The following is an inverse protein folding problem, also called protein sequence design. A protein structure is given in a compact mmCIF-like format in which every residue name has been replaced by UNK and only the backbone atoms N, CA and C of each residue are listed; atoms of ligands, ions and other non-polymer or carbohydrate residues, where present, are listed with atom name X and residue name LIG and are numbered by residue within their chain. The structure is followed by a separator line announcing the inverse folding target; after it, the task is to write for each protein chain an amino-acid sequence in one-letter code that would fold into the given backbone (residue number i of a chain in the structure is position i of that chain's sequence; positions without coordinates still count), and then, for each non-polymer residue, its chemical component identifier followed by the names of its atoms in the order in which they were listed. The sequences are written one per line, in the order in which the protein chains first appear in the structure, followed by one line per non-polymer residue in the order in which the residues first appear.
data_IF_423334979997
#
_entry.id   IF_423334979997
#
_cell.length_a   1.000
_cell.length_b   1.000
_cell.length_c   1.000
_cell.angle_alpha   90.00
_cell.angle_beta   90.00
_cell.angle_gamma   90.00
#
_symmetry.space_group_name_H-M   'P 1'
#
loop_
_entity.id
_entity.type
_entity.pdbx_description
1 polymer ?
#
# COMPACT_ATOMS: atom_id res chain seq x y z
N UNK A 1 -22.87 -4.71 -0.64
CA UNK A 1 -23.50 -5.12 0.46
C UNK A 1 -23.05 -4.43 1.84
N UNK A 2 -24.17 -4.18 2.13
CA UNK A 2 -23.40 -2.90 3.87
C UNK A 2 -23.18 -4.23 5.19
N UNK A 3 -22.09 -4.12 5.84
CA UNK A 3 -22.14 -5.21 6.62
C UNK A 3 -22.83 -4.63 7.99
N UNK A 4 -23.00 -3.08 7.88
CA UNK A 4 -24.10 -2.80 9.02
C UNK A 4 -25.92 -2.53 8.73
N UNK A 5 -26.36 -3.29 9.28
CA UNK A 5 -27.91 -3.45 8.70
C UNK A 5 -28.20 -1.62 9.35
N UNK A 6 -28.22 -0.83 9.95
CA UNK A 6 -29.14 0.37 10.38
C UNK A 6 -28.14 1.54 10.12
N UNK A 7 -28.53 2.65 9.70
CA UNK A 7 -27.85 3.68 9.48
C UNK A 7 -27.22 4.34 10.53
N UNK A 8 -28.01 4.28 12.22
CA UNK A 8 -27.01 4.66 13.04
C UNK A 8 -25.96 3.40 13.61
N UNK A 9 -25.90 2.14 13.23
CA UNK A 9 -25.04 1.53 13.47
C UNK A 9 -24.17 1.62 12.69
N UNK A 10 -23.98 1.91 10.98
CA UNK A 10 -23.13 2.39 10.55
C UNK A 10 -21.67 3.56 10.89
N UNK A 11 -23.09 4.55 11.16
CA UNK A 11 -22.34 5.64 11.38
C UNK A 11 -21.57 5.77 12.73
N UNK A 12 -21.61 4.97 13.50
CA UNK A 12 -20.64 4.62 14.64
C UNK A 12 -19.71 3.74 14.65
N UNK A 13 -20.04 2.56 13.67
CA UNK A 13 -19.28 1.87 13.45
C UNK A 13 -17.57 2.66 12.73
N UNK A 14 -18.21 3.44 11.93
CA UNK A 14 -17.38 4.50 11.23
C UNK A 14 -16.69 5.55 12.15
N UNK A 15 -17.29 6.14 12.85
CA UNK A 15 -16.72 6.89 13.64
C UNK A 15 -15.68 6.06 14.87
N UNK A 16 -16.31 5.00 15.42
CA UNK A 16 -15.40 4.17 16.23
C UNK A 16 -14.15 3.68 15.45
N UNK A 17 -14.49 3.65 13.95
CA UNK A 17 -12.98 3.08 12.82
C UNK A 17 -12.20 4.54 12.58
N UNK A 18 -12.59 5.51 12.60
CA UNK A 18 -11.93 6.36 12.62
C UNK A 18 -10.89 6.82 13.48
N UNK A 19 -11.73 6.89 14.47
CA UNK A 19 -11.08 6.56 16.32
C UNK A 19 -9.88 6.29 16.11
N UNK A 20 -10.12 4.56 15.62
CA UNK A 20 -8.62 4.17 16.49
C UNK A 20 -7.67 3.95 14.85
N UNK A 21 -8.39 4.56 13.72
CA UNK A 21 -7.16 5.20 12.81
C UNK A 21 -6.54 6.31 12.95
N UNK A 22 -7.30 7.05 13.67
CA UNK A 22 -6.67 8.17 14.15
C UNK A 22 -5.29 8.03 15.09
N UNK A 23 -5.72 7.54 15.67
CA UNK A 23 -4.73 6.35 16.71
C UNK A 23 -3.48 5.79 16.73
N UNK A 24 -3.79 5.08 15.60
CA UNK A 24 -2.85 4.44 14.93
C UNK A 24 -1.99 4.96 13.91
N UNK A 25 -2.36 6.23 13.31
CA UNK A 25 -1.35 7.70 12.81
C UNK A 25 -0.76 8.40 13.34
N UNK A 26 -1.14 8.85 14.65
CA UNK A 26 -0.76 9.77 16.00
C UNK A 26 0.44 8.45 16.54
N UNK A 27 0.14 7.21 16.61
CA UNK A 27 1.53 6.33 17.03
C UNK A 27 2.56 6.43 16.10
N UNK A 28 2.20 6.49 14.66
CA UNK A 28 3.31 6.60 13.61
C UNK A 28 3.98 8.03 13.36
N UNK A 29 3.27 8.86 14.48
CA UNK A 29 3.80 10.06 14.30
C UNK A 29 4.88 10.26 15.97
N UNK A 30 5.09 9.01 16.28
CA UNK A 30 5.93 9.15 17.68
C UNK A 30 5.33 9.38 18.90
N UNK A 31 4.00 10.26 18.88
CA UNK A 31 3.49 10.72 19.66
C UNK A 31 2.80 10.06 20.78
N UNK A 32 2.45 8.82 20.36
CA UNK A 32 1.95 7.63 21.57
C UNK A 32 2.84 6.27 21.26
N UNK A 33 3.04 5.49 22.28
CA UNK A 33 4.15 4.49 21.91
C UNK A 33 3.41 3.31 21.23
N UNK A 34 4.77 3.29 20.16
CA UNK A 34 4.85 2.41 19.00
C UNK A 34 4.13 0.90 18.71
N UNK A 35 4.29 0.33 20.06
CA UNK A 35 3.87 -0.77 20.44
C UNK A 35 1.92 -0.61 19.85
N UNK A 36 1.46 0.20 20.58
CA UNK A 36 -0.15 0.63 20.58
C UNK A 36 -0.76 0.45 19.25
N UNK A 37 -0.24 1.01 18.19
CA UNK A 37 -0.96 0.72 17.08
C UNK A 37 -0.98 -0.57 16.45
N UNK A 38 0.00 -1.43 16.93
CA UNK A 38 -0.05 -2.95 16.32
C UNK A 38 -1.13 -3.22 17.64
N UNK A 39 -0.92 -3.61 18.57
CA UNK A 39 -2.86 -3.73 19.75
C UNK A 39 -3.92 -3.59 18.49
N UNK A 40 -4.41 -1.83 18.47
CA UNK A 40 -5.29 -1.46 17.49
C UNK A 40 -5.49 -2.21 16.23
N UNK A 41 -4.31 -2.76 15.45
CA UNK A 41 -4.31 -3.27 14.60
C UNK A 41 -4.88 -4.65 14.39
N UNK A 42 -4.38 -5.55 15.31
CA UNK A 42 -4.65 -6.92 15.78
C UNK A 42 -6.50 -6.36 16.74
N UNK A 43 -6.96 -5.37 17.27
CA UNK A 43 -8.08 -5.40 17.62
C UNK A 43 -9.42 -5.20 16.24
N UNK A 44 -9.17 -4.45 15.53
CA UNK A 44 -9.25 -3.89 14.19
C UNK A 44 -9.65 -5.23 13.28
N UNK A 45 -8.69 -6.32 13.21
CA UNK A 45 -8.53 -7.40 12.89
C UNK A 45 -9.40 -8.28 13.39
N UNK A 46 -9.34 -8.22 14.75
CA UNK A 46 -10.44 -9.35 15.45
C UNK A 46 -11.63 -8.67 15.64
N UNK A 47 -12.19 -7.59 15.34
CA UNK A 47 -13.63 -6.38 14.99
C UNK A 47 -14.16 -7.72 13.63
N UNK A 48 -13.54 -7.66 12.36
CA UNK A 48 -13.58 -7.97 11.21
C UNK A 48 -14.32 -9.53 11.25
N UNK A 49 -13.35 -10.26 12.31
CA UNK A 49 -13.33 -12.09 12.50
C UNK A 49 -15.16 -11.81 13.23
N UNK A 50 -14.75 -10.99 14.13
CA UNK A 50 -16.46 -10.88 14.96
C UNK A 50 -17.33 -10.69 14.16
N UNK A 51 -17.64 -10.28 13.14
CA UNK A 51 -18.69 -9.41 11.91
C UNK A 51 -18.57 -10.64 11.49
N UNK A 52 -17.39 -11.20 10.88
CA UNK A 52 -17.77 -12.23 10.37
C UNK A 52 -18.43 -13.49 10.29
N UNK A 53 -18.20 -13.59 12.07
CA UNK A 53 -19.15 -15.02 12.93
C UNK A 53 -20.33 -14.91 12.61
N UNK A 54 -20.48 -13.13 13.03
CA UNK A 54 -22.08 -12.96 13.24
C UNK A 54 -23.11 -12.89 12.15
N UNK A 55 -21.82 -12.00 10.91
CA UNK A 55 -22.63 -11.78 9.43
C UNK A 55 -21.96 -11.98 8.22
N UNK A 56 -21.99 -13.86 8.24
CA UNK A 56 -20.97 -13.69 7.15
C UNK A 56 -20.93 -13.18 5.78
N UNK A 57 -19.95 -12.36 5.43
CA UNK A 57 -20.33 -12.18 3.56
C UNK A 57 -19.00 -12.80 3.00
N UNK A 58 -19.47 -14.27 1.96
CA UNK A 58 -18.34 -15.00 2.16
C UNK A 58 -17.34 -14.42 0.67
N UNK A 59 -18.44 -14.13 -0.21
CA UNK A 59 -17.50 -13.28 -1.50
C UNK A 59 -16.41 -12.31 -1.41
N UNK A 60 -16.80 -11.65 0.11
CA UNK A 60 -15.93 -10.26 0.31
C UNK A 60 -15.01 -11.03 1.36
N UNK A 61 -15.27 -11.89 1.98
CA UNK A 61 -13.96 -12.92 2.84
C UNK A 61 -13.27 -13.43 2.13
N UNK A 62 -13.65 -14.27 1.11
CA UNK A 62 -13.05 -14.63 0.23
C UNK A 62 -11.63 -13.80 -0.96
N UNK A 63 -12.58 -12.83 -1.19
CA UNK A 63 -11.80 -11.65 -1.79
C UNK A 63 -10.71 -11.13 -0.63
N UNK A 64 -10.98 -10.49 0.43
CA UNK A 64 -9.93 -10.38 1.64
C UNK A 64 -9.03 -11.57 1.45
N UNK A 65 -9.28 -12.46 1.75
CA UNK A 65 -8.26 -13.85 2.21
C UNK A 65 -6.89 -13.98 0.74
N UNK A 66 -7.78 -13.51 -0.24
CA UNK A 66 -7.04 -13.63 -1.44
C UNK A 66 -5.67 -12.79 -1.60
N UNK A 67 -6.33 -11.57 -0.76
CA UNK A 67 -5.34 -9.90 -0.89
C UNK A 67 -4.81 -10.70 0.09
N UNK A 68 -5.17 -10.90 1.22
CA UNK A 68 -4.04 -11.38 2.53
C UNK A 68 -3.13 -12.34 2.19
N UNK A 69 -3.27 -13.18 1.55
CA UNK A 69 -2.57 -13.98 0.81
C UNK A 69 -1.34 -13.59 -0.10
N UNK A 70 -1.82 -12.80 -1.47
CA UNK A 70 -1.09 -12.11 -2.12
C UNK A 70 0.14 -11.35 -1.00
N UNK A 71 -0.21 -10.72 0.30
CA UNK A 71 0.29 -9.54 0.51
C UNK A 71 1.19 -10.15 1.73
N UNK A 72 0.93 -11.35 2.17
CA UNK A 72 1.85 -12.10 3.75
C UNK A 72 2.94 -12.21 2.55
N UNK A 73 2.70 -12.92 1.16
CA UNK A 73 3.71 -14.32 0.60
C UNK A 73 5.36 -13.39 1.09
N UNK A 74 5.42 -12.13 0.49
CA UNK A 74 7.17 -11.39 0.24
C UNK A 74 7.43 -11.62 1.87
N UNK A 75 6.74 -11.08 2.93
CA UNK A 75 6.97 -11.30 4.60
C UNK A 75 7.25 -12.74 4.71
N UNK A 76 6.79 -13.88 4.28
CA UNK A 76 6.26 -15.35 4.87
C UNK A 76 7.71 -15.82 4.38
N UNK A 77 8.02 -15.33 2.74
CA UNK A 77 9.53 -15.61 2.33
C UNK A 77 10.63 -15.18 2.65
N UNK A 78 10.85 -13.82 3.28
CA UNK A 78 11.95 -13.11 4.10
C UNK A 78 11.67 -13.90 5.49
N UNK A 79 10.76 -14.17 6.06
CA UNK A 79 10.81 -14.46 7.34
C UNK A 79 11.49 -16.25 7.25
N UNK A 80 11.08 -16.91 6.46
CA UNK A 80 11.50 -18.23 6.19
C UNK A 80 13.11 -18.11 5.86
N UNK A 81 13.32 -17.47 4.75
CA UNK A 81 14.81 -17.74 4.07
C UNK A 81 15.38 -16.70 5.40
N UNK A 82 15.24 -16.01 5.96
CA UNK A 82 16.26 -15.54 7.27
C UNK A 82 16.24 -16.40 8.73
N UNK A 83 15.08 -17.24 8.51
CA UNK A 83 15.05 -18.40 9.77
C UNK A 83 16.27 -18.85 9.23
N UNK A 84 16.68 -19.42 7.86
CA UNK A 84 17.42 -20.42 7.73
C UNK A 84 18.44 -19.89 7.55
N UNK A 85 18.85 -18.91 7.39
CA UNK A 85 20.13 -17.99 7.52
C UNK A 85 20.23 -17.82 9.41
N UNK A 86 19.55 -17.39 10.36
CA UNK A 86 19.82 -17.40 11.70
C UNK A 86 20.21 -18.34 12.14
N UNK A 87 19.59 -19.72 11.72
CA UNK A 87 19.96 -21.21 12.28
C UNK A 87 21.34 -21.55 11.87
N UNK A 88 21.68 -21.32 10.34
CA UNK A 88 22.96 -21.66 9.87
C UNK A 88 24.30 -21.14 10.43
N UNK A 89 23.99 -19.55 10.54
CA UNK A 89 24.62 -18.85 11.70
C UNK A 89 24.83 -18.95 13.22
N UNK A 90 23.68 -19.86 13.31
CA UNK A 90 23.86 -20.60 14.76
C UNK A 90 23.53 -19.03 15.96
N UNK A 91 22.79 -18.27 15.47
CA UNK A 91 22.12 -17.14 16.41
C UNK A 91 21.56 -17.08 17.27
N UNK A 92 21.55 -16.73 18.56
CA UNK A 92 20.70 -16.73 19.83
C UNK A 92 19.25 -16.74 19.67
N UNK A 93 18.58 -17.64 19.88
CA UNK A 93 16.87 -17.77 20.25
C UNK A 93 16.46 -15.77 20.06
N UNK A 94 17.31 -15.46 21.16
CA UNK A 94 16.56 -13.88 21.28
C UNK A 94 16.34 -13.07 20.29
N UNK A 95 17.60 -13.01 19.51
CA UNK A 95 17.83 -12.66 17.83
C UNK A 95 16.90 -13.44 16.76
N UNK A 96 16.57 -14.31 17.11
CA UNK A 96 15.67 -14.73 16.05
C UNK A 96 14.01 -14.29 16.18
N UNK A 97 13.92 -14.37 17.97
CA UNK A 97 12.82 -13.92 17.99
C UNK A 97 12.24 -12.83 17.71
N UNK A 98 13.53 -11.52 17.99
CA UNK A 98 13.17 -9.75 17.31
C UNK A 98 13.25 -9.76 16.31
N UNK A 99 13.90 -10.62 15.04
CA UNK A 99 13.85 -10.46 13.62
C UNK A 99 12.24 -11.10 13.39
N UNK A 100 11.68 -12.08 14.05
CA UNK A 100 10.36 -12.75 14.26
C UNK A 100 9.11 -11.18 14.41
N UNK A 101 9.39 -11.06 15.27
CA UNK A 101 8.77 -10.12 15.47
C UNK A 101 8.54 -8.78 14.70
N UNK A 102 9.52 -8.24 14.39
CA UNK A 102 9.69 -7.33 13.04
C UNK A 102 8.52 -7.67 11.80
N UNK A 103 9.02 -8.85 11.64
CA UNK A 103 8.12 -9.38 10.63
C UNK A 103 6.74 -9.67 10.76
N UNK A 104 6.11 -9.83 12.29
CA UNK A 104 4.75 -10.20 12.62
C UNK A 104 4.64 -8.47 12.66
N UNK A 105 4.82 -7.27 13.01
CA UNK A 105 4.55 -6.38 12.89
C UNK A 105 4.38 -5.68 11.41
N UNK A 106 5.08 -6.25 10.54
CA UNK A 106 4.54 -5.84 9.34
C UNK A 106 3.42 -6.28 8.64
N UNK A 107 3.05 -7.62 9.03
CA UNK A 107 2.14 -8.49 8.85
C UNK A 107 0.82 -7.88 9.46
N UNK A 108 0.36 -7.14 10.89
CA UNK A 108 -0.55 -6.54 11.30
C UNK A 108 -1.28 -5.26 11.09
N UNK A 109 -0.12 -5.02 9.71
CA UNK A 109 -0.24 -3.61 8.77
C UNK A 109 -1.03 -4.11 7.95
N UNK A 110 -0.60 -5.66 7.61
CA UNK A 110 -1.89 -6.11 6.15
C UNK A 110 -2.90 -6.50 6.88
N UNK A 111 -2.76 -6.86 7.97
CA UNK A 111 -4.55 -7.53 8.50
C UNK A 111 -4.89 -6.16 8.91
N UNK A 112 -4.52 -4.96 9.36
CA UNK A 112 -5.99 -3.85 9.76
C UNK A 112 -5.73 -3.53 8.16
N UNK A 113 -5.55 -3.24 6.93
CA UNK A 113 -5.90 -2.48 5.77
C UNK A 113 -7.34 -3.52 5.04
N UNK A 114 -6.62 -4.84 5.23
CA UNK A 114 -7.80 -6.25 4.79
C UNK A 114 -8.57 -6.41 5.76
N UNK A 115 -8.82 -5.91 7.24
CA UNK A 115 -9.96 -6.09 8.01
C UNK A 115 -11.00 -4.40 7.68
N UNK A 116 -10.09 -3.76 7.40
CA UNK A 116 -10.85 -2.32 7.44
C UNK A 116 -11.79 -2.45 5.51
N UNK A 117 -10.85 -3.14 4.64
CA UNK A 117 -11.77 -3.14 3.49
C UNK A 117 -12.71 -4.31 3.97
N UNK A 118 -12.86 -5.37 4.97
CA UNK A 118 -13.83 -6.01 4.77
C UNK A 118 -15.25 -5.55 5.64
N UNK A 119 -14.95 -4.83 6.40
CA UNK A 119 -15.86 -3.45 7.42
C UNK A 119 -16.85 -2.67 6.86
N UNK A 120 -15.74 -1.95 5.71
CA UNK A 120 -16.28 -0.80 5.03
C UNK A 120 -16.52 -0.84 3.57
N UNK A 121 -15.72 -2.06 2.57
CA UNK A 121 -15.40 -1.90 1.40
C UNK A 121 -14.78 -0.62 0.58
N UNK A 122 -15.56 0.11 -0.33
CA UNK A 122 -15.37 1.14 -0.86
C UNK A 122 -15.54 1.94 -0.28
N UNK A 123 -15.40 2.45 1.34
CA UNK A 123 -15.25 3.34 2.01
C UNK A 123 -14.22 3.63 2.83
N UNK A 124 -13.34 2.33 3.18
CA UNK A 124 -12.29 1.69 3.84
C UNK A 124 -10.98 2.89 3.54
N UNK A 125 -10.91 3.21 2.24
CA UNK A 125 -9.78 4.66 2.40
C UNK A 125 -9.97 5.81 2.78
N UNK A 126 -11.66 6.02 2.25
CA UNK A 126 -12.07 7.61 3.03
C UNK A 126 -11.97 7.57 4.44
N UNK A 127 -12.48 6.67 5.44
CA UNK A 127 -12.67 6.67 6.75
C UNK A 127 -11.22 6.61 7.41
N UNK A 128 -10.07 6.09 6.19
CA UNK A 128 -8.04 6.12 6.77
C UNK A 128 -7.67 7.44 6.36
N UNK A 129 -8.19 7.90 5.73
CA UNK A 129 -7.87 9.28 4.90
C UNK A 129 -8.33 9.84 6.32
N UNK A 130 -9.44 10.01 6.49
CA UNK A 130 -10.04 11.07 7.36
C UNK A 130 -9.03 10.23 9.00
N UNK A 131 -9.53 9.76 9.52
CA UNK A 131 -8.33 9.39 10.67
C UNK A 131 -6.99 9.70 10.75
N UNK A 132 -6.57 9.74 9.52
CA UNK A 132 -5.47 10.49 8.86
C UNK A 132 -4.87 11.50 9.15
N UNK A 133 -6.05 12.15 8.86
CA UNK A 133 -6.30 13.66 8.56
C UNK A 133 -6.43 14.07 10.19
N UNK A 134 -7.42 13.42 11.10
CA UNK A 134 -7.07 14.11 12.31
C UNK A 134 -5.92 13.95 13.00
N UNK A 135 -5.25 12.78 12.84
CA UNK A 135 -3.71 12.71 13.64
C UNK A 135 -2.73 13.60 13.04
N UNK A 136 -2.41 14.19 11.96
CA UNK A 136 -1.91 14.96 11.11
C UNK A 136 -2.17 16.27 11.79
N UNK A 137 -3.46 16.71 11.68
CA UNK A 137 -4.25 18.17 12.04
C UNK A 137 -3.56 18.30 13.97
N UNK A 138 -3.75 17.01 14.61
CA UNK A 138 -3.57 17.35 15.81
C UNK A 138 -1.93 17.49 16.32
N UNK A 139 -1.31 16.97 15.13
CA UNK A 139 0.52 17.49 15.05
C UNK A 139 0.30 18.58 14.89
N UNK A 140 -0.34 19.25 13.61
CA UNK A 140 -0.28 20.53 13.06
C UNK A 140 -0.39 21.60 14.68
N UNK A 141 -1.38 20.70 15.26
CA UNK A 141 -2.02 21.95 16.47
C UNK A 141 -0.85 22.35 17.55
N UNK A 142 -0.35 20.55 17.89
CA UNK A 142 0.93 21.19 18.91
C UNK A 142 1.97 21.95 18.01
N UNK A 143 2.13 21.69 16.96
CA UNK A 143 3.38 22.87 16.45
C UNK A 143 2.93 24.32 16.35
N UNK A 144 1.61 24.32 16.07
CA UNK A 144 1.41 25.96 15.99
C UNK A 144 1.09 26.38 17.62
N UNK A 145 0.78 25.51 18.88
CA UNK A 145 0.89 25.79 19.73
C UNK A 145 2.25 26.44 20.93
N UNK A 146 3.18 26.00 19.97
CA UNK A 146 4.49 26.43 20.72
C UNK A 146 5.48 27.02 19.63
N UNK A 147 4.71 27.16 18.45
CA UNK A 147 5.82 27.61 17.06
C UNK A 147 4.89 29.17 17.04
N UNK A 148 3.65 29.31 16.96
CA UNK A 148 2.72 30.80 17.06
C UNK A 148 1.92 30.44 15.52
N UNK A 149 0.96 30.65 15.34
CA UNK A 149 0.47 30.44 14.26
C UNK A 149 1.22 31.64 13.25
N UNK A 150 1.36 32.46 13.63
CA UNK A 150 2.37 33.36 12.42
C UNK A 150 3.50 32.69 11.90
N UNK A 151 4.63 32.27 12.80
CA UNK A 151 5.97 31.24 12.71
C UNK A 151 5.02 29.92 11.39
N UNK A 152 4.10 29.04 12.06
CA UNK A 152 3.70 28.10 11.36
C UNK A 152 3.42 28.38 10.21
N UNK A 153 2.72 29.42 10.06
CA UNK A 153 2.44 30.03 8.33
C UNK A 153 3.77 30.44 7.46
N UNK A 154 4.30 31.35 7.65
CA UNK A 154 5.30 31.70 7.36
C UNK A 154 6.79 30.52 6.78
N UNK A 155 6.91 29.66 7.57
CA UNK A 155 7.56 28.66 7.75
C UNK A 155 6.87 28.00 6.34
N UNK A 156 5.45 27.75 6.43
CA UNK A 156 4.55 26.94 5.47
C UNK A 156 5.31 27.47 3.83
N UNK A 157 4.76 28.83 3.94
CA UNK A 157 5.09 29.48 2.77
C UNK A 157 6.10 28.94 2.53
N UNK A 158 7.28 29.67 2.89
CA UNK A 158 9.02 29.38 2.55
C UNK A 158 8.89 28.09 2.27
N UNK A 159 8.69 27.18 2.91
CA UNK A 159 8.98 25.86 1.91
C UNK A 159 8.35 25.58 1.03
N UNK A 160 7.11 26.19 0.91
CA UNK A 160 6.70 25.56 -0.48
C UNK A 160 7.24 26.70 -1.91
N UNK A 161 7.36 27.85 -1.34
CA UNK A 161 8.21 28.79 -2.24
C UNK A 161 9.50 28.11 -2.56
N UNK A 162 10.79 27.93 -1.45
CA UNK A 162 11.87 27.81 -2.17
C UNK A 162 12.25 26.30 -2.07
N UNK A 163 11.22 25.35 -1.93
CA UNK A 163 11.76 24.14 -2.13
C UNK A 163 12.84 23.23 -0.93
N UNK A 164 13.37 24.27 -0.10
CA UNK A 164 14.52 24.38 0.70
C UNK A 164 13.95 22.99 1.62
N UNK A 165 15.01 22.56 2.12
CA UNK A 165 15.57 21.24 3.45
C UNK A 165 15.58 22.17 4.52
N UNK A 166 16.40 23.04 4.40
CA UNK A 166 16.32 23.69 6.18
C UNK A 166 15.20 24.96 5.96
N UNK A 167 14.28 23.84 6.41
CA UNK A 167 12.87 24.96 7.14
C UNK A 167 13.14 24.87 8.64
N UNK A 168 12.62 26.16 9.27
CA UNK A 168 12.58 26.51 10.53
C UNK A 168 12.21 24.85 11.19
N UNK A 169 11.94 24.99 12.83
CA UNK A 169 11.86 24.49 13.13
C UNK A 169 10.53 23.80 13.38
N UNK A 170 9.06 24.72 12.78
CA UNK A 170 8.11 24.04 13.23
C UNK A 170 7.96 23.29 12.15
N UNK A 171 8.16 23.29 10.37
CA UNK A 171 8.30 22.53 9.55
C UNK A 171 8.62 21.22 9.78
N UNK A 172 9.93 21.32 9.71
CA UNK A 172 11.23 20.02 10.56
C UNK A 172 9.85 19.24 11.90
N UNK A 173 9.27 20.27 12.12
CA UNK A 173 8.73 18.97 13.09
C UNK A 173 7.18 17.93 12.15
N UNK A 174 6.72 19.05 11.32
CA UNK A 174 5.62 18.34 10.63
C UNK A 174 6.11 17.68 9.75
N UNK A 175 7.56 17.29 9.47
CA UNK A 175 7.78 16.39 8.41
C UNK A 175 8.11 15.18 9.15
N UNK A 176 6.58 14.43 8.90
CA UNK A 176 6.37 13.35 9.49
C UNK A 176 6.24 12.26 8.46
N UNK A 177 7.56 11.25 8.55
CA UNK A 177 8.59 10.28 7.56
C UNK A 177 7.44 9.83 7.13
N UNK A 178 6.80 9.10 8.07
CA UNK A 178 5.97 7.57 7.75
C UNK A 178 4.66 8.24 7.38
N UNK A 179 4.09 9.49 7.86
CA UNK A 179 2.61 9.96 7.56
C UNK A 179 2.69 10.80 5.64
N UNK A 180 4.39 11.25 5.32
CA UNK A 180 4.09 12.27 3.86
C UNK A 180 4.42 11.04 3.09
N UNK A 181 4.61 10.14 2.62
CA UNK A 181 4.57 8.92 1.75
C UNK A 181 3.22 8.08 2.12
N UNK A 182 2.49 8.02 3.30
CA UNK A 182 1.24 7.87 3.12
C UNK A 182 0.33 8.66 2.83
N UNK A 183 0.23 10.04 2.47
CA UNK A 183 -0.30 11.52 1.63
C UNK A 183 -0.19 11.09 0.06
N UNK A 184 1.16 10.50 0.25
CA UNK A 184 1.23 10.65 -1.83
C UNK A 184 0.81 9.31 -2.00
N UNK A 185 0.29 8.61 -1.36
CA UNK A 185 -0.74 6.92 -1.86
C UNK A 185 -2.27 7.63 -1.92
N UNK A 186 -2.32 8.84 -1.08
CA UNK A 186 -3.70 8.99 -0.95
C UNK A 186 -4.15 10.40 -1.83
N UNK A 187 -2.69 10.63 -2.43
CA UNK A 187 -3.10 11.55 -3.44
C UNK A 187 -3.02 11.24 -4.78
N UNK A 188 -2.09 10.13 -4.77
CA UNK A 188 -2.02 8.93 -6.18
C UNK A 188 -3.64 8.34 -6.23
N UNK A 189 -4.09 7.81 -5.13
CA UNK A 189 -5.29 7.40 -5.37
C UNK A 189 -6.49 8.15 -5.86
N UNK A 190 -6.84 9.06 -5.42
CA UNK A 190 -7.78 10.18 -5.78
C UNK A 190 -7.75 10.45 -7.17
N UNK A 191 -6.25 10.84 -7.39
CA UNK A 191 -6.15 11.02 -9.06
C UNK A 191 -6.47 9.92 -10.04
N UNK A 192 -6.59 8.91 -9.97
CA UNK A 192 -6.69 7.33 -10.65
C UNK A 192 -8.62 7.03 -10.25
N UNK A 193 -8.82 7.19 -9.02
CA UNK A 193 -10.06 6.60 -8.55
C UNK A 193 -10.97 7.65 -8.98
N UNK A 194 -12.31 7.09 -9.50
CA UNK A 194 -13.35 8.38 -9.85
C UNK A 194 -14.02 7.96 -8.52
N UNK A 195 -14.03 9.05 -8.06
CA UNK A 195 -15.78 9.21 -6.71
C UNK A 195 -16.69 9.42 -7.56
N UNK A 196 -17.69 8.70 -7.50
CA UNK A 196 -19.35 9.70 -7.70
C UNK A 196 -19.60 10.61 -7.11
N UNK A 197 -18.88 11.30 -6.23
CA UNK A 197 -19.07 12.86 -5.91
C UNK A 197 -17.53 13.36 -6.41
N UNK A 198 -17.80 14.53 -7.52
CA UNK A 198 -17.22 15.15 -7.71
C UNK A 198 -16.44 16.46 -6.16
N UNK A 199 -17.61 16.68 -5.53
CA UNK A 199 -17.34 17.37 -4.19
C UNK A 199 -16.23 16.41 -3.78
N UNK A 200 -16.43 15.33 -3.18
CA UNK A 200 -16.18 14.07 -2.25
C UNK A 200 -14.35 14.16 -2.75
N UNK A 201 -14.13 13.89 -4.34
CA UNK A 201 -13.27 13.51 -4.84
C UNK A 201 -12.17 14.91 -4.90
N UNK A 202 -12.62 16.11 -4.98
CA UNK A 202 -11.64 17.41 -5.00
C UNK A 202 -11.46 17.73 -3.72
N UNK A 203 -12.23 17.41 -2.13
CA UNK A 203 -12.08 17.43 -1.00
C UNK A 203 -10.77 16.59 -0.27
N UNK A 204 -11.03 15.45 -0.89
CA UNK A 204 -10.01 14.06 -0.19
C UNK A 204 -8.73 14.48 -0.98
N UNK A 205 -8.79 15.35 -2.17
CA UNK A 205 -7.42 15.73 -3.09
C UNK A 205 -6.86 16.71 -2.67
N UNK A 206 -7.46 17.53 -2.24
CA UNK A 206 -7.17 18.74 -1.61
C UNK A 206 -6.58 18.72 -0.12
N UNK A 207 -7.28 18.17 0.80
CA UNK A 207 -6.90 17.29 1.71
C UNK A 207 -4.99 16.70 1.77
N UNK A 208 -5.67 15.82 1.09
CA UNK A 208 -4.24 15.14 0.64
C UNK A 208 -2.81 15.90 0.27
N UNK A 209 -3.31 17.06 -0.54
CA UNK A 209 -2.36 17.67 -1.04
C UNK A 209 -1.64 18.80 -0.10
N UNK A 210 -2.55 19.08 0.82
CA UNK A 210 -1.96 20.01 1.93
C UNK A 210 -1.43 19.30 2.90
N UNK A 211 -1.81 18.24 3.62
CA UNK A 211 -1.10 17.38 4.36
C UNK A 211 0.69 16.46 3.76
N UNK A 212 0.34 16.24 2.21
CA UNK A 212 1.45 16.13 1.58
C UNK A 212 2.21 17.23 1.56
N UNK A 213 2.27 18.23 1.55
CA UNK A 213 3.49 19.41 1.00
C UNK A 213 3.84 20.31 2.35
N UNK A 214 2.61 19.63 3.60
CA UNK A 214 3.02 20.04 5.09
C UNK A 214 4.45 19.41 5.44
N UNK A 215 4.85 18.34 5.01
CA UNK A 215 5.62 17.27 5.30
C UNK A 215 6.07 16.98 4.30
N UNK A 216 6.34 17.99 3.30
CA UNK A 216 7.27 17.97 1.87
C UNK A 216 8.72 17.33 1.62
N UNK A 217 8.72 16.13 1.37
CA UNK A 217 9.62 14.95 0.80
C UNK A 217 9.70 15.03 -0.65
N UNK A 218 11.14 16.43 -0.89
CA UNK A 218 11.49 16.30 -2.23
C UNK A 218 11.07 15.12 -3.39
N UNK A 219 11.52 14.03 -3.19
CA UNK A 219 11.66 12.67 -3.61
C UNK A 219 10.15 12.09 -4.00
N UNK A 220 9.32 12.38 -2.72
CA UNK A 220 8.00 11.77 -3.33
C UNK A 220 7.11 12.42 -4.07
N UNK A 221 7.63 13.81 -4.35
CA UNK A 221 6.35 14.46 -5.54
C UNK A 221 7.09 14.16 -6.65
N UNK A 222 8.47 14.24 -7.49
CA UNK A 222 8.35 13.66 -8.86
C UNK A 222 8.02 11.78 -8.89
N UNK A 223 7.74 11.20 -7.24
CA UNK A 223 7.32 9.94 -7.27
C UNK A 223 5.81 10.01 -7.73
N UNK A 224 5.26 10.65 -6.89
CA UNK A 224 3.32 10.79 -7.52
C UNK A 224 3.55 11.27 -9.00
N UNK A 225 4.03 12.45 -9.31
CA UNK A 225 3.87 12.72 -10.72
C UNK A 225 4.47 11.68 -11.37
N UNK A 226 5.35 11.45 -11.47
CA UNK A 226 5.59 10.13 -12.74
C UNK A 226 4.90 8.66 -12.51
N UNK A 227 4.50 8.40 -11.61
CA UNK A 227 3.28 7.34 -10.87
C UNK A 227 2.21 7.60 -11.79
N UNK A 228 1.75 8.76 -11.76
CA UNK A 228 0.21 9.67 -12.25
C UNK A 228 0.33 9.30 -13.42
N UNK A 229 1.58 9.82 -14.68
CA UNK A 229 1.58 10.14 -15.69
C UNK A 229 1.78 8.89 -16.18
N UNK A 230 2.39 7.33 -15.86
CA UNK A 230 2.26 6.39 -16.05
C UNK A 230 1.15 5.82 -16.35
N UNK A 231 0.14 6.06 -14.91
CA UNK A 231 -1.21 5.64 -15.31
C UNK A 231 -1.89 6.41 -16.61
N UNK A 232 -1.87 7.40 -16.81
CA UNK A 232 -2.52 8.05 -17.90
C UNK A 232 -1.93 7.73 -19.16
N UNK A 233 -0.15 6.96 -19.40
CA UNK A 233 0.11 6.66 -20.03
C UNK A 233 -0.39 4.61 -20.98
N UNK A 234 -0.90 4.47 -19.70
CA UNK A 234 -1.30 3.10 -19.91
C UNK A 234 -2.84 3.12 -20.38
N UNK A 235 -3.48 3.82 -19.38
CA UNK A 235 -5.19 4.72 -19.75
C UNK A 235 -5.56 4.69 -20.93
N UNK A 236 -4.56 5.04 -21.53
CA UNK A 236 -4.60 5.66 -23.11
C UNK A 236 -4.19 5.13 -24.07
N UNK A 237 -3.25 4.10 -23.95
CA UNK A 237 -1.90 3.20 -24.89
C UNK A 237 -2.78 2.02 -24.79
N UNK A 238 -3.36 1.52 -23.57
CA UNK A 238 -4.21 0.21 -23.67
C UNK A 238 -3.47 -1.06 -24.10
N UNK A 239 -2.13 -1.46 -23.59
CA UNK A 239 -1.13 -2.12 -24.03
C UNK A 239 -2.13 -3.44 -24.50
N UNK A 240 -1.53 -4.18 -25.25
CA UNK A 240 -2.06 -5.64 -25.34
C UNK A 240 -1.31 -6.90 -24.53
N UNK A 241 -0.30 -6.45 -24.45
CA UNK A 241 0.37 -7.22 -23.64
C UNK A 241 1.14 -6.80 -22.47
N UNK A 242 0.00 -6.75 -21.31
CA UNK A 242 0.49 -6.04 -20.24
C UNK A 242 1.19 -6.91 -19.66
N UNK A 243 1.38 -8.36 -20.01
CA UNK A 243 2.29 -9.28 -18.85
C UNK A 243 3.68 -9.43 -19.22
N UNK A 244 3.69 -8.91 -20.65
CA UNK A 244 5.12 -8.56 -21.12
C UNK A 244 5.86 -7.33 -20.53
N UNK A 245 4.99 -6.41 -20.66
CA UNK A 245 5.41 -5.24 -20.52
C UNK A 245 6.14 -5.01 -18.93
N UNK A 246 5.07 -5.51 -18.19
CA UNK A 246 5.02 -5.77 -16.58
C UNK A 246 6.43 -6.17 -16.23
N UNK A 247 6.16 -7.73 -17.20
CA UNK A 247 7.95 -8.63 -17.02
C UNK A 247 9.06 -7.48 -17.54
N UNK A 248 9.04 -7.01 -18.55
CA UNK A 248 10.06 -6.30 -18.92
C UNK A 248 10.30 -5.01 -17.94
N UNK A 249 9.55 -4.49 -17.35
CA UNK A 249 9.51 -3.17 -16.75
C UNK A 249 10.38 -3.74 -15.19
N UNK A 250 9.80 -4.98 -14.41
CA UNK A 250 10.16 -5.83 -13.33
C UNK A 250 11.83 -6.12 -13.75
N UNK A 251 12.12 -6.41 -14.92
CA UNK A 251 13.79 -7.35 -15.18
C UNK A 251 14.35 -6.04 -15.11
N UNK A 252 14.10 -4.51 -15.73
CA UNK A 252 14.64 -3.28 -15.87
C UNK A 252 14.27 -2.92 -15.14
N UNK A 253 13.75 -2.39 -14.01
CA UNK A 253 13.86 -1.99 -12.57
C UNK A 253 14.45 -2.65 -11.38
N UNK A 254 14.48 -3.86 -11.84
CA UNK A 254 15.55 -4.95 -10.64
C UNK A 254 17.01 -4.76 -11.28
N UNK A 255 16.90 -4.60 -12.46
CA UNK A 255 18.68 -4.54 -13.44
C UNK A 255 19.33 -3.11 -13.18
N UNK A 256 17.87 -2.50 -12.83
CA UNK A 256 18.71 -0.91 -12.65
C UNK A 256 19.01 -0.71 -11.38
N UNK A 257 18.34 -1.04 -10.49
CA UNK A 257 18.51 -0.83 -8.92
C UNK A 257 19.85 -2.00 -8.65
N UNK A 258 19.64 -3.01 -9.13
CA UNK A 258 21.13 -4.03 -8.91
C UNK A 258 22.24 -3.01 -9.42
N UNK A 259 22.15 -2.20 -10.92
CA UNK A 259 23.65 -1.59 -11.08
C UNK A 259 23.94 0.05 -9.93
N UNK A 260 22.39 0.19 -9.57
CA UNK A 260 22.65 1.02 -8.40
C UNK A 260 22.92 0.81 -7.26
N UNK A 261 22.97 -0.54 -6.96
CA UNK A 261 24.03 -1.06 -6.07
C UNK A 261 25.29 -0.94 -5.96
N UNK A 262 25.50 -1.64 -7.44
CA UNK A 262 26.83 -1.89 -7.67
C UNK A 262 27.51 -0.44 -7.79
N UNK A 263 27.22 0.44 -8.54
CA UNK A 263 27.13 1.97 -8.56
C UNK A 263 27.88 2.61 -7.29
N UNK A 264 26.75 2.19 -5.96
CA UNK A 264 27.02 2.61 -4.56
C UNK A 264 28.41 1.38 -4.17
N UNK A 265 28.62 0.38 -4.18
CA UNK A 265 29.65 -0.28 -4.08
C UNK A 265 31.07 0.04 -4.48
N UNK A 266 31.00 0.00 -5.82
CA UNK A 266 32.26 0.93 -6.61
C UNK A 266 32.79 2.16 -5.81
N UNK A 267 31.66 2.86 -4.98
CA UNK A 267 32.21 4.23 -4.48
C UNK A 267 32.27 5.14 -5.59
N UNK A 268 31.77 5.20 -6.68
CA UNK A 268 31.30 5.88 -7.81
C UNK A 268 29.83 6.94 -7.50
N UNK A 269 28.75 6.42 -6.87
CA UNK A 269 27.69 7.37 -6.40
C UNK A 269 28.58 8.35 -5.57
N UNK A 270 29.66 8.34 -4.80
CA UNK A 270 29.94 9.28 -4.02
C UNK A 270 30.35 10.09 -4.97
N UNK A 271 31.36 9.85 -5.61
CA UNK A 271 32.39 10.71 -6.34
C UNK A 271 31.48 11.41 -7.38
N UNK A 272 30.45 11.00 -8.19
CA UNK A 272 29.20 11.84 -8.87
C UNK A 272 28.82 12.59 -8.43
N UNK A 273 28.56 12.43 -7.12
CA UNK A 273 27.57 13.14 -6.28
C UNK A 273 28.64 14.87 -5.76
N UNK A 274 29.54 14.44 -5.60
CA UNK A 274 30.70 15.13 -5.14
C UNK A 274 30.91 16.55 -6.27
N UNK A 275 31.14 15.40 -7.10
CA UNK A 275 30.97 16.25 -8.45
C UNK A 275 30.57 17.14 -8.97
N UNK A 276 28.76 16.83 -9.01
CA UNK A 276 27.35 17.50 -9.23
C UNK A 276 27.26 18.10 -7.78
N UNK A 277 27.85 18.36 -6.73
CA UNK A 277 27.45 19.07 -5.60
C UNK A 277 26.18 19.00 -5.00
N UNK A 278 26.43 17.41 -4.67
CA UNK A 278 25.13 17.18 -4.22
C UNK A 278 24.97 16.49 -2.64
N UNK A 279 23.90 17.54 -1.86
CA UNK A 279 24.00 17.28 -0.90
C UNK A 279 23.40 15.90 -0.45
N UNK A 280 23.77 15.01 -0.11
CA UNK A 280 23.69 13.48 0.24
C UNK A 280 23.46 13.18 1.44
N UNK A 281 23.29 14.42 2.51
CA UNK A 281 22.49 14.36 4.00
C UNK A 281 23.19 13.19 4.35
N UNK A 282 24.23 12.64 4.67
CA UNK A 282 24.76 11.82 5.64
C UNK A 282 24.97 10.59 5.03
N UNK A 283 24.35 10.17 3.60
CA UNK A 283 24.32 9.08 2.73
C UNK A 283 25.59 8.50 2.57
N UNK A 284 26.90 9.44 2.03
CA UNK A 284 27.68 9.04 1.55
C UNK A 284 28.07 8.43 2.58
N UNK A 285 28.68 8.80 3.51
CA UNK A 285 29.22 7.85 4.79
C UNK A 285 28.40 6.69 5.29
N UNK A 286 27.44 6.73 5.28
CA UNK A 286 26.15 5.33 5.24
C UNK A 286 26.51 4.18 4.54
N UNK A 287 26.29 4.50 3.03
CA UNK A 287 26.42 3.65 2.13
C UNK A 287 27.68 3.41 1.97
N UNK A 288 28.66 3.62 1.98
CA UNK A 288 30.11 3.61 2.26
C UNK A 288 30.42 2.14 3.15
N UNK A 289 30.07 2.81 4.07
CA UNK A 289 29.76 1.89 5.79
C UNK A 289 29.28 0.69 4.86
N UNK A 290 28.44 0.49 4.88
CA UNK A 290 27.74 -0.72 4.79
C UNK A 290 27.85 -1.31 3.39
N UNK A 291 28.76 -0.73 2.28
CA UNK A 291 28.93 -1.25 1.16
C UNK A 291 29.69 -2.60 0.93
N UNK A 292 30.43 -2.90 2.48
CA UNK A 292 31.42 -4.05 3.00
C UNK A 292 30.64 -4.87 3.06
N UNK A 293 29.11 -5.18 3.80
CA UNK A 293 28.65 -5.91 4.15
C UNK A 293 27.61 -7.19 3.12
N UNK A 294 27.74 -6.59 2.03
CA UNK A 294 27.30 -7.47 0.79
C UNK A 294 28.36 -7.38 -0.41
N UNK A 295 27.70 -8.73 -0.98
CA UNK A 295 28.79 -9.00 -2.77
C UNK A 295 27.42 -9.12 -3.86
N UNK A 296 27.83 -8.43 -4.93
CA UNK A 296 27.05 -8.61 -5.87
C UNK A 296 26.82 -9.68 -6.69
N UNK A 297 26.90 -11.15 -5.90
CA UNK A 297 27.23 -12.27 -6.70
C UNK A 297 26.53 -13.31 -5.96
N UNK A 298 25.72 -14.14 -7.11
CA UNK A 298 24.71 -15.39 -6.65
C UNK A 298 24.77 -16.15 -5.60
N UNK A 299 25.39 -15.95 -4.92
CA UNK A 299 26.13 -17.00 -4.05
C UNK A 299 25.79 -16.30 -2.50
N UNK A 300 25.67 -15.04 -2.49
CA UNK A 300 25.64 -13.88 -1.39
C UNK A 300 23.51 -14.43 -1.00
N UNK A 301 23.65 -14.78 0.49
CA UNK A 301 22.51 -15.28 0.57
C UNK A 301 22.04 -14.02 1.83
N UNK A 302 22.72 -13.12 2.54
CA UNK A 302 22.12 -12.49 3.12
C UNK A 302 22.75 -12.61 4.90
N UNK A 303 22.43 -11.76 5.48
CA UNK A 303 22.31 -11.74 6.76
C UNK A 303 21.09 -11.90 8.35
N UNK A 304 20.07 -12.22 7.09
CA UNK A 304 18.24 -12.19 7.95
C UNK A 304 17.81 -11.03 8.32
N UNK A 305 16.77 -10.80 8.04
CA UNK A 305 15.74 -9.66 8.36
C UNK A 305 16.52 -8.85 9.70
N UNK A 306 16.54 -7.76 9.82
CA UNK A 306 16.90 -6.93 11.14
C UNK A 306 18.43 -7.13 11.41
N UNK A 307 19.09 -7.39 10.40
CA UNK A 307 20.43 -7.59 10.68
C UNK A 307 21.32 -5.56 10.79
N UNK A 308 20.93 -5.09 9.44
CA UNK A 308 20.93 -3.31 9.91
C UNK A 308 20.30 -2.83 11.22
N UNK A 309 19.29 -3.04 11.82
CA UNK A 309 18.98 -2.13 12.63
C UNK A 309 19.71 -2.83 13.99
N UNK A 310 19.71 -4.24 13.93
CA UNK A 310 20.58 -4.29 15.31
C UNK A 310 22.08 -4.29 15.65
N UNK A 311 22.74 -4.36 14.17
CA UNK A 311 24.10 -3.76 14.00
C UNK A 311 24.00 -2.54 14.55
N UNK A 312 23.27 -1.60 14.10
CA UNK A 312 23.59 -0.05 14.12
C UNK A 312 22.98 0.04 15.73
N UNK A 313 22.52 -0.82 16.68
CA UNK A 313 21.95 -0.43 17.71
C UNK A 313 22.44 -1.01 18.67
N UNK A 314 23.22 -2.21 18.73
CA UNK A 314 24.06 -2.96 19.52
C UNK A 314 25.12 -3.43 19.75
N UNK A 315 25.75 -3.18 18.28
CA UNK A 315 27.23 -3.50 18.01
C UNK A 315 27.94 -2.32 18.57
N UNK A 316 29.23 -2.37 19.31
CA UNK A 316 30.00 -1.46 19.65
C UNK A 316 30.63 -0.98 18.84
N UNK A 317 31.14 -1.49 17.43
CA UNK A 317 32.01 -1.13 16.30
C UNK A 317 31.17 -0.37 15.60
N UNK A 318 29.91 0.09 15.89
CA UNK A 318 29.15 0.77 14.86
C UNK A 318 29.29 2.82 15.75
N UNK A 319 29.70 3.64 15.28
CA UNK A 319 30.03 4.67 15.28
C UNK A 319 29.14 5.84 14.50
N UNK A 320 28.42 5.38 13.62
CA UNK A 320 27.30 6.82 12.54
C UNK A 320 26.34 6.84 13.62
N UNK A 321 25.54 8.01 13.39
CA UNK A 321 24.93 8.83 14.08
C UNK A 321 23.38 8.36 13.64
N UNK A 322 23.27 7.45 12.33
CA UNK A 322 22.12 6.36 12.25
C UNK A 322 21.58 5.52 12.76
N UNK A 323 20.51 5.16 12.94
CA UNK A 323 20.34 3.42 12.79
C UNK A 323 19.76 2.84 11.71
N UNK A 324 19.56 4.33 10.90
CA UNK A 324 18.77 3.58 9.71
C UNK A 324 19.40 3.81 8.36
N UNK A 325 19.40 2.95 7.38
CA UNK A 325 20.21 3.11 6.16
C UNK A 325 19.62 3.95 4.93
N UNK A 326 18.14 4.47 4.57
CA UNK A 326 17.59 5.06 4.06
C UNK A 326 17.42 5.20 2.61
N UNK A 327 18.00 3.45 2.43
CA UNK A 327 17.88 3.02 1.19
C UNK A 327 17.03 1.04 1.69
N UNK A 328 15.76 1.31 1.23
CA UNK A 328 15.44 -0.44 1.31
C UNK A 328 15.95 -0.97 0.54
N UNK A 329 16.27 -0.88 -0.21
CA UNK A 329 17.16 -1.55 -1.75
C UNK A 329 18.35 -2.51 -1.39
N UNK A 330 18.77 -1.40 -1.06
CA UNK A 330 20.55 -1.56 0.01
C UNK A 330 20.08 -2.62 1.28
N UNK A 331 19.20 -2.00 2.08
CA UNK A 331 19.10 -2.60 3.68
C UNK A 331 18.22 -3.90 3.27
N UNK A 332 17.37 -4.40 1.92
CA UNK A 332 16.93 -5.57 2.02
C UNK A 332 17.87 -6.61 1.25
N UNK A 333 18.46 -5.93 0.49
CA UNK A 333 19.62 -6.78 -0.25
C UNK A 333 20.49 -7.28 0.98
N UNK A 334 21.21 -6.57 1.74
CA UNK A 334 21.65 -7.09 2.58
C UNK A 334 21.55 -7.82 3.40
N UNK A 335 20.19 -7.89 3.74
CA UNK A 335 19.48 -8.76 4.70
C UNK A 335 18.84 -9.98 3.96
N UNK A 336 18.45 -10.00 2.90
CA UNK A 336 17.27 -11.29 1.95
C UNK A 336 18.97 -11.97 1.00
N UNK A 337 19.90 -11.00 0.73
CA UNK A 337 20.50 -11.40 -0.09
C UNK A 337 20.21 -11.73 -1.57
N UNK A 338 20.81 -12.16 -2.62
CA UNK A 338 20.94 -12.66 -3.89
C UNK A 338 19.77 -12.70 -4.36
N UNK A 339 19.01 -14.17 -4.02
CA UNK A 339 17.79 -14.98 -5.11
C UNK A 339 16.61 -14.06 -4.11
N UNK A 340 16.82 -14.37 -2.88
CA UNK A 340 15.34 -13.43 -2.10
C UNK A 340 14.64 -12.27 -2.59
N UNK A 341 16.03 -10.96 -2.91
CA UNK A 341 15.52 -10.03 -3.29
C UNK A 341 15.21 -10.00 -4.75
N UNK A 342 16.04 -10.88 -5.55
CA UNK A 342 15.35 -10.79 -6.69
C UNK A 342 13.96 -11.10 -7.01
N UNK A 343 13.61 -12.27 -6.55
CA UNK A 343 12.15 -12.92 -6.30
C UNK A 343 11.55 -12.13 -5.44
N UNK A 344 11.63 -11.04 -4.62
CA UNK A 344 10.82 -10.24 -3.89
C UNK A 344 10.39 -9.34 -4.82
N UNK A 345 11.33 -8.83 -5.87
CA UNK A 345 10.96 -7.37 -6.64
C UNK A 345 10.29 -8.39 -8.34
N UNK A 346 10.89 -9.43 -8.58
CA UNK A 346 10.08 -9.92 -9.51
C UNK A 346 8.50 -10.68 -9.28
N UNK A 347 8.18 -10.72 -7.97
CA UNK A 347 6.97 -10.86 -7.16
C UNK A 347 5.96 -9.64 -7.22
N UNK A 348 6.60 -8.32 -6.95
CA UNK A 348 6.11 -7.18 -6.78
C UNK A 348 5.36 -6.55 -8.27
N UNK A 349 6.59 -6.31 -9.03
CA UNK A 349 6.48 -5.75 -9.87
C UNK A 349 5.90 -6.34 -11.10
N UNK A 350 5.74 -7.98 -11.39
CA UNK A 350 5.02 -8.84 -12.10
C UNK A 350 3.95 -9.68 -11.70
N UNK A 351 4.34 -10.75 -11.00
CA UNK A 351 3.46 -11.67 -10.60
C UNK A 351 2.02 -10.62 -9.69
N UNK A 352 2.46 -10.03 -9.18
CA UNK A 352 1.35 -9.51 -8.56
C UNK A 352 0.77 -8.90 -9.40
N UNK A 353 1.02 -7.98 -10.34
CA UNK A 353 0.43 -7.28 -11.47
C UNK A 353 -0.20 -8.18 -12.75
N UNK A 354 0.30 -9.29 -12.40
CA UNK A 354 -0.54 -10.29 -13.34
C UNK A 354 -1.92 -11.10 -12.76
N UNK A 355 -1.65 -11.41 -11.42
CA UNK A 355 -2.66 -11.53 -11.09
C UNK A 355 -3.81 -10.68 -10.77
N UNK A 356 -3.76 -9.06 -10.45
CA UNK A 356 -4.99 -8.55 -10.28
C UNK A 356 -5.04 -8.25 -12.10
N UNK A 357 -4.74 -8.38 -13.26
CA UNK A 357 -4.74 -8.02 -14.57
C UNK A 357 -5.98 -9.59 -14.80
N UNK A 358 -5.14 -10.84 -14.31
CA UNK A 358 -5.82 -11.86 -14.83
C UNK A 358 -7.25 -11.88 -13.94
N UNK A 359 -7.74 -11.14 -12.93
CA UNK A 359 -8.90 -11.60 -12.05
C UNK A 359 -9.80 -10.39 -11.98
N UNK A 360 -9.34 -9.09 -12.04
CA UNK A 360 -10.21 -8.02 -11.54
C UNK A 360 -10.51 -7.31 -13.04
N UNK A 361 -9.15 -6.66 -13.91
CA UNK A 361 -9.06 -6.11 -15.41
C UNK A 361 -7.88 -5.37 -15.35
N UNK A 362 -7.64 -4.74 -16.34
CA UNK A 362 -6.96 -4.16 -16.89
C UNK A 362 -6.65 -2.85 -16.29
N UNK A 363 -7.53 -2.16 -15.81
CA UNK A 363 -7.33 -0.79 -14.94
C UNK A 363 -6.97 -1.00 -13.52
N UNK A 364 -7.25 -1.58 -12.72
CA UNK A 364 -6.86 -1.96 -11.50
C UNK A 364 -4.93 -2.53 -11.95
N UNK A 365 -5.11 -2.84 -12.86
CA UNK A 365 -3.46 -3.61 -12.89
C UNK A 365 -2.70 -2.34 -13.54
N UNK A 366 -3.17 -1.44 -14.07
CA UNK A 366 -2.47 -0.03 -14.28
C UNK A 366 -2.50 0.38 -13.03
N UNK A 367 -3.12 0.46 -12.12
CA UNK A 367 -3.22 1.01 -10.86
C UNK A 367 -2.42 0.90 -10.14
N UNK A 368 -2.05 -0.57 -10.09
CA UNK A 368 -0.72 -0.86 -9.53
C UNK A 368 0.25 -0.64 -9.95
N UNK A 369 0.12 -0.78 -11.19
CA UNK A 369 2.09 -0.62 -11.86
C UNK A 369 2.18 0.95 -11.11
N UNK A 370 1.09 1.52 -11.67
CA UNK A 370 1.84 3.54 -11.00
C UNK A 370 1.75 3.16 -9.44
N UNK A 371 1.05 3.19 -9.04
CA UNK A 371 1.02 2.91 -7.35
C UNK A 371 2.54 1.53 -7.34
N UNK A 372 3.21 1.14 -7.90
CA UNK A 372 4.27 0.35 -7.49
C UNK A 372 5.30 1.50 -7.88
N UNK A 373 4.96 1.98 -9.04
CA UNK A 373 5.97 3.22 -9.40
C UNK A 373 6.47 4.03 -8.52
N UNK A 374 5.28 4.80 -7.33
CA UNK A 374 5.14 5.43 -6.52
C UNK A 374 6.10 4.94 -5.30
N UNK A 375 5.39 3.47 -4.87
CA UNK A 375 6.06 2.75 -3.92
C UNK A 375 7.71 2.53 -3.95
N UNK A 376 8.00 1.74 -5.22
CA UNK A 376 9.47 1.78 -5.07
C UNK A 376 10.46 3.11 -5.48
N UNK A 377 9.78 3.97 -6.08
CA UNK A 377 10.19 5.09 -6.55
C UNK A 377 10.78 6.04 -4.75
N UNK A 378 9.73 5.72 -3.95
CA UNK A 378 10.47 6.00 -2.32
C UNK A 378 11.30 5.42 -1.86
N UNK A 379 11.60 4.07 -2.30
CA UNK A 379 12.51 3.66 -1.79
C UNK A 379 13.81 4.02 -2.10
N UNK A 380 13.85 4.44 -2.81
CA UNK A 380 15.76 5.02 -3.18
C UNK A 380 16.53 5.74 -2.24
N UNK A 381 15.82 6.54 -1.31
CA UNK A 381 15.50 7.53 -0.07
C UNK A 381 15.40 7.60 1.15
N UNK A 382 14.89 6.63 1.19
CA UNK A 382 13.59 6.37 2.70
C UNK A 382 13.44 4.61 3.06
N UNK A 383 13.64 4.50 4.00
CA UNK A 383 13.10 3.39 4.68
C UNK A 383 11.01 3.07 4.84
N UNK A 384 10.68 3.37 3.36
CA UNK A 384 9.19 3.55 3.61
C UNK A 384 8.70 1.75 3.17
N UNK A 385 9.52 0.78 3.49
CA UNK A 385 8.77 -0.47 3.48
C UNK A 385 8.63 -0.61 4.47
N UNK A 386 9.17 -0.07 5.39
CA UNK A 386 8.62 -0.07 7.31
C UNK A 386 7.74 0.50 7.67
N UNK A 387 7.24 1.48 6.69
CA UNK A 387 6.34 2.94 7.23
C UNK A 387 5.37 2.49 7.35
N UNK A 388 4.47 2.64 8.26
CA UNK A 388 2.97 2.40 8.23
C UNK A 388 2.12 3.23 7.41
N UNK A 389 1.84 4.47 7.31
CA UNK A 389 0.99 4.97 6.53
C UNK A 389 0.38 4.31 5.00
N UNK A 390 2.67 4.40 4.50
CA UNK A 390 2.30 3.63 2.78
C UNK A 390 1.79 2.52 3.32
N UNK A 391 2.26 1.54 3.70
CA UNK A 391 1.91 0.42 3.77
C UNK A 391 0.35 -0.03 4.20
N UNK A 392 -0.46 0.75 4.65
CA UNK A 392 -1.88 0.43 4.94
C UNK A 392 -2.55 0.99 4.02
N UNK A 393 -2.90 2.46 3.73
CA UNK A 393 -2.91 2.66 2.15
C UNK A 393 -2.63 2.06 1.25
N UNK A 394 -1.21 1.87 0.57
CA UNK A 394 -1.09 1.20 -0.66
C UNK A 394 -2.37 0.08 -0.84
N UNK A 395 -2.26 -0.98 0.32
CA UNK A 395 -2.85 -2.22 0.16
C UNK A 395 -3.96 -1.48 0.42
N UNK A 396 -5.06 -0.68 0.59
CA UNK A 396 -6.24 -0.41 0.80
C UNK A 396 -6.52 0.27 -0.64
N UNK A 397 -5.68 1.06 -1.14
CA UNK A 397 -6.30 1.43 -2.73
C UNK A 397 -5.97 0.26 -3.56
N UNK A 398 -5.13 -1.05 -3.83
CA UNK A 398 -5.08 -1.45 -4.42
C UNK A 398 -6.21 -2.60 -4.46
N UNK A 399 -6.90 -2.49 -2.97
CA UNK A 399 -7.70 -3.65 -2.73
C UNK A 399 -9.17 -3.02 -3.25
N UNK A 400 -9.43 -1.70 -2.89
CA UNK A 400 -10.67 -0.89 -3.42
C UNK A 400 -10.91 -0.91 -4.81
N UNK A 401 -9.69 -0.46 -5.54
CA UNK A 401 -9.96 -0.89 -7.16
C UNK A 401 -10.63 -1.78 -7.36
N UNK A 402 -9.82 -3.07 -6.82
CA UNK A 402 -9.99 -4.35 -7.37
C UNK A 402 -11.56 -4.76 -6.80
N UNK A 403 -12.29 -4.63 -5.89
CA UNK A 403 -13.24 -4.47 -5.19
C UNK A 403 -14.74 -4.01 -5.90
N UNK A 404 -14.16 -2.66 -6.19
CA UNK A 404 -15.39 -1.99 -7.46
C UNK A 404 -15.65 -2.85 -8.48
N UNK A 405 -14.46 -2.99 -9.55
CA UNK A 405 -14.91 -4.51 -10.19
C UNK A 405 -15.54 -5.68 -9.87
N UNK A 406 -15.00 -6.12 -9.08
CA UNK A 406 -15.52 -7.61 -8.30
C UNK A 406 -17.62 -7.19 -8.25
N UNK A 407 -17.75 -5.82 -7.62
CA UNK A 407 -18.60 -5.63 -7.31
C UNK A 407 -19.43 -5.56 -8.35
N UNK A 408 -19.10 -4.69 -9.01
CA UNK A 408 -19.58 -4.40 -10.64
C UNK A 408 -19.82 -5.59 -11.47
N UNK A 409 -18.80 -6.56 -11.52
CA UNK A 409 -19.11 -7.68 -12.10
C UNK A 409 -20.25 -8.62 -11.71
N UNK A 410 -20.54 -8.73 -10.55
CA UNK A 410 -21.28 -9.71 -9.76
C UNK A 410 -22.99 -8.83 -9.69
N UNK A 411 -23.25 -7.87 -10.07
CA UNK A 411 -24.48 -6.51 -10.67
C UNK A 411 -24.61 -7.46 -11.96
N UNK A 412 -23.76 -6.52 -12.72
CA UNK A 412 -24.07 -7.55 -14.11
C UNK A 412 -24.85 -8.76 -14.05
N UNK A 413 -23.90 -9.68 -13.83
CA UNK A 413 -24.29 -11.35 -14.06
C UNK A 413 -25.52 -11.55 -13.30
N UNK A 414 -25.96 -11.00 -11.92
CA UNK A 414 -27.30 -10.78 -11.25
C UNK A 414 -28.47 -10.20 -12.22
N UNK A 415 -28.13 -9.11 -12.58
CA UNK A 415 -29.29 -8.71 -14.18
C UNK A 415 -29.14 -9.12 -15.24
N UNK A 416 -27.93 -10.11 -15.79
CA UNK A 416 -28.51 -11.18 -16.74
C UNK A 416 -28.96 -12.16 -16.25
N UNK A 417 -28.81 -12.93 -15.06
CA UNK A 417 -29.74 -13.94 -14.73
C UNK A 417 -31.01 -13.36 -14.90
N UNK A 418 -31.30 -11.91 -13.78
CA UNK A 418 -33.15 -11.61 -14.10
C UNK A 418 -33.42 -11.93 -15.22
N UNK A 419 -32.90 -11.25 -15.92
CA UNK A 419 -33.70 -10.89 -17.54
C UNK A 419 -33.78 -12.25 -18.42
N UNK A 420 -32.89 -13.13 -18.44
CA UNK A 420 -32.84 -14.76 -18.70
C UNK A 420 -34.21 -14.99 -17.91
N UNK A 421 -34.64 -15.30 -16.72
CA UNK A 421 -35.61 -15.81 -16.20
C UNK A 421 -37.17 -14.96 -16.77
N UNK A 422 -36.66 -13.46 -16.83
CA UNK A 422 -38.25 -13.25 -17.38
C UNK A 422 -38.64 -13.70 -19.16
N UNK A 423 -37.01 -13.83 -19.41
CA UNK A 423 -36.68 -14.25 -20.84
C UNK A 423 -38.01 -15.65 -20.89
N UNK A 424 -37.10 -16.48 -20.28
CA UNK A 424 -37.85 -18.12 -20.24
C UNK A 424 -39.52 -17.78 -19.80
N UNK A 425 -40.00 -17.34 -18.55
CA UNK A 425 -41.11 -16.87 -18.29
C UNK A 425 -42.02 -16.14 -19.33
N UNK A 426 -41.38 -15.62 -20.27
CA UNK A 426 -42.29 -15.45 -21.11
C UNK A 426 -42.58 -16.08 -22.54
N UNK A 427 -41.47 -17.33 -22.54
CA UNK A 427 -41.39 -18.08 -23.77
C UNK A 427 -42.01 -19.55 -23.19
N UNK A 428 -41.97 -19.81 -22.06
CA UNK A 428 -42.88 -20.25 -21.45
C UNK A 428 -44.83 -20.49 -20.90
N UNK A 429 -45.18 -18.79 -20.68
CA UNK A 429 -46.21 -18.15 -21.43
C UNK A 429 -46.43 -18.35 -22.42
N UNK A 430 -45.69 -18.19 -23.45
CA UNK A 430 -46.25 -18.11 -25.12
C UNK A 430 -46.74 -19.48 -25.49
N UNK A 431 -45.70 -20.72 -24.81
CA UNK A 431 -45.98 -22.08 -25.59
C UNK A 431 -47.46 -22.66 -24.88
N UNK A 432 -47.43 -22.26 -23.12
CA UNK A 432 -48.88 -22.47 -22.99
C UNK A 432 -50.18 -22.20 -23.68
N UNK A 433 -49.92 -20.94 -24.29
CA UNK A 433 -50.82 -20.05 -25.03
C UNK A 433 -51.38 -20.86 -26.37
N UNK A 434 -50.09 -21.50 -26.77
CA UNK A 434 -50.17 -22.12 -27.91
C UNK A 434 -50.88 -23.53 -27.84
N UNK A 435 -50.26 -24.06 -26.87
CA UNK A 435 -51.24 -25.84 -26.09
C UNK A 435 -52.90 -25.22 -25.76
N UNK A 436 -52.84 -24.57 -25.14
CA UNK A 436 -54.16 -23.85 -24.82
C UNK A 436 -55.32 -23.93 -26.08
N UNK A 437 -55.00 -22.89 -27.31
CA UNK A 437 -55.70 -23.01 -28.23
C UNK A 437 -55.20 -24.10 -29.44
N UNK A 438 -54.33 -24.80 -29.21
CA UNK A 438 -54.23 -25.69 -30.00
C UNK A 438 -55.47 -27.28 -29.14
N UNK A 439 -55.06 -27.22 -28.38
CA UNK A 439 -56.51 -28.33 -27.31
C UNK A 439 -57.61 -27.63 -27.80
N UNK A 440 -57.80 -26.56 -28.16
CA UNK A 440 -59.32 -25.77 -28.09
C UNK A 440 -59.66 -26.04 -29.66
N UNK A 441 -58.64 -25.92 -30.81
CA UNK A 441 -59.04 -26.35 -32.20
C UNK A 441 -59.34 -28.03 -32.38
N UNK A 442 -59.01 -28.49 -31.49
CA UNK A 442 -58.72 -30.29 -31.45
C UNK A 442 -60.25 -30.72 -30.88
N UNK A 443 -60.86 -29.86 -29.95
CA UNK A 443 -62.20 -30.11 -29.47
C UNK A 443 -63.07 -30.22 -30.31
N UNK A 444 -62.93 -28.75 -31.04
CA UNK A 444 -64.13 -28.26 -32.46
C UNK A 444 -63.99 -29.24 -33.20
N UNK A 445 -62.71 -30.08 -33.38
CA UNK A 445 -63.24 -30.80 -34.60
C UNK A 445 -63.77 -32.61 -33.87
N UNK A 446 -63.64 -32.54 -32.90
CA UNK A 446 -64.54 -33.55 -32.47
C UNK A 446 -66.01 -33.74 -32.32
N UNK A 447 -66.41 -32.44 -32.76
CA UNK A 447 -68.27 -31.87 -32.45
C UNK A 447 -68.83 -31.40 -34.01
N UNK A 448 -68.04 -32.06 -34.66
CA UNK A 448 -68.88 -31.99 -36.23
C UNK A 448 -68.30 -33.43 -36.66
#
# INVERSE_FOLDING_TARGET
MDVFKSKPLKLASAAFYILLAMLCFYCACYRLPVGLKYGINLMVAGWALLIFFIRPMFNRAVFCMRFLALFFFPYLMFWMWSVAIWISESQTFDYILRGSLNIFYMVTNILFAVAAVYLFGGNAMLLTLIGMALANMLVALEVIAWAGVGTFISEYIRLLVTFADDTGGAMRTMELHDMVYGWGVCALYYIIHKEKSVKKQVFCLLVSWLFFTMGFKRIAVPAVVGAAMLYIVLYLWKPKHLRALSNIMALATGGGIFFYLWFIKSGNFVKLANELEINLMYRDVIYTYFSDFFELVPTYIGRGIRFIYTYCTEDPSYHLATTALHNVYMETYIEVGFWCWWVWILFELAFRIHRVEERYTEKPAYALMSMNLYVFGTYLTDNTLFYYAINVLYRMAIMEWCLEVSESSELLDSEMQSLKAVQEGHRQKRSNKWKVQEKAKNDFHICM
#
